data_IF_507454333182
#
_entry.id   IF_507454333182
#
_cell.length_a   1.000
_cell.length_b   1.000
_cell.length_c   1.000
_cell.angle_alpha   90.00
_cell.angle_beta   90.00
_cell.angle_gamma   90.00
#
_symmetry.space_group_name_H-M   'P 1'
#
loop_
_entity.id
_entity.type
_entity.pdbx_description
1 polymer ?
#
# COMPACT_ATOMS: atom_id res chain seq x y z
N UNK A 1 47.50 48.09 -57.39
CA UNK A 1 46.64 48.44 -55.39
C UNK A 1 45.39 47.23 -55.01
N UNK A 2 45.58 46.46 -54.64
CA UNK A 2 44.49 45.56 -54.53
C UNK A 2 44.28 45.19 -53.18
N UNK A 3 43.05 45.56 -52.46
CA UNK A 3 42.71 46.07 -51.57
C UNK A 3 42.42 44.48 -51.06
N UNK A 4 42.34 43.69 -50.39
CA UNK A 4 41.88 42.44 -49.23
C UNK A 4 40.98 42.97 -48.52
N UNK A 5 39.58 42.31 -48.66
CA UNK A 5 38.27 42.60 -47.80
C UNK A 5 38.22 41.53 -47.02
N UNK A 6 38.52 41.62 -45.67
CA UNK A 6 38.46 40.83 -44.69
C UNK A 6 37.03 40.27 -44.04
N UNK A 7 36.39 39.25 -44.48
CA UNK A 7 35.09 39.15 -43.98
C UNK A 7 35.03 38.34 -42.82
N UNK A 8 34.68 39.19 -41.27
CA UNK A 8 34.39 38.05 -40.78
C UNK A 8 33.26 37.68 -39.79
N UNK A 9 33.27 36.38 -40.24
CA UNK A 9 31.90 35.86 -39.79
C UNK A 9 31.90 35.57 -38.11
N UNK A 10 30.88 36.33 -37.84
CA UNK A 10 30.11 35.86 -36.30
C UNK A 10 29.24 34.89 -36.13
N UNK A 11 29.94 33.87 -36.26
CA UNK A 11 28.87 32.91 -35.23
C UNK A 11 28.10 32.86 -33.38
N UNK A 12 27.23 33.47 -34.01
CA UNK A 12 25.92 33.94 -33.09
C UNK A 12 25.61 32.18 -32.66
N UNK A 13 26.25 31.86 -31.07
CA UNK A 13 25.37 30.60 -30.46
C UNK A 13 24.34 30.98 -30.20
N UNK A 14 23.26 30.50 -30.41
CA UNK A 14 21.63 30.52 -29.99
C UNK A 14 21.97 29.51 -29.15
N UNK A 15 22.06 29.50 -27.69
CA UNK A 15 22.00 28.60 -26.44
C UNK A 15 20.45 28.86 -26.46
N UNK A 16 19.52 27.72 -27.12
CA UNK A 16 18.51 27.70 -27.19
C UNK A 16 18.26 27.08 -25.66
N UNK A 17 18.17 27.65 -24.21
CA UNK A 17 17.17 27.66 -23.41
C UNK A 17 15.90 27.36 -23.92
N UNK A 18 15.30 26.36 -24.19
CA UNK A 18 13.84 26.50 -24.46
C UNK A 18 13.26 26.48 -23.05
N UNK A 19 11.87 26.91 -23.17
CA UNK A 19 11.26 27.01 -21.67
C UNK A 19 11.51 25.63 -21.04
N UNK A 20 11.78 25.90 -19.30
CA UNK A 20 11.56 24.93 -18.11
C UNK A 20 10.09 24.79 -18.40
N UNK A 21 9.79 23.18 -19.02
CA UNK A 21 8.38 22.97 -18.65
C UNK A 21 8.27 22.55 -17.49
N UNK A 22 7.67 23.47 -16.51
CA UNK A 22 6.67 23.47 -15.24
C UNK A 22 6.54 21.72 -14.86
N UNK A 23 7.61 20.81 -14.27
CA UNK A 23 7.22 19.34 -13.96
C UNK A 23 5.94 19.51 -13.36
N UNK A 24 4.79 19.31 -13.75
CA UNK A 24 3.18 19.17 -13.24
C UNK A 24 3.86 18.18 -11.82
N UNK A 25 3.08 18.76 -10.76
CA UNK A 25 3.00 18.13 -9.72
C UNK A 25 2.37 16.63 -9.61
N UNK A 26 3.49 15.91 -9.23
CA UNK A 26 3.40 14.56 -8.78
C UNK A 26 3.14 13.87 -7.45
N UNK A 27 2.12 13.79 -7.05
CA UNK A 27 1.61 13.21 -5.85
C UNK A 27 1.62 11.50 -5.84
N UNK A 28 2.41 11.25 -4.89
CA UNK A 28 2.30 10.06 -4.49
C UNK A 28 1.91 9.29 -3.31
N UNK A 29 1.03 8.04 -3.27
CA UNK A 29 0.82 7.47 -1.91
C UNK A 29 1.07 6.72 -1.63
N UNK A 30 2.21 6.52 -0.46
CA UNK A 30 2.75 5.54 0.31
C UNK A 30 1.92 4.57 1.33
N UNK A 31 0.96 3.42 1.13
CA UNK A 31 0.66 2.93 1.92
C UNK A 31 1.90 1.53 2.70
N UNK A 32 2.12 1.68 4.41
CA UNK A 32 3.14 0.95 4.51
C UNK A 32 2.47 0.34 6.08
N UNK A 33 2.59 -0.74 5.53
CA UNK A 33 2.25 -2.75 6.36
C UNK A 33 3.70 -2.86 7.10
N UNK A 34 3.52 -4.20 8.08
CA UNK A 34 4.97 -4.19 8.61
C UNK A 34 5.45 -6.51 8.34
N UNK A 35 4.08 -6.58 7.98
CA UNK A 35 4.34 -8.46 8.09
C UNK A 35 5.45 -8.29 7.07
N UNK A 36 5.36 -7.69 5.74
CA UNK A 36 6.27 -8.12 4.84
C UNK A 36 7.12 -7.78 4.68
N UNK A 37 7.74 -6.42 5.74
CA UNK A 37 9.06 -6.00 5.79
C UNK A 37 10.50 -6.98 6.11
N UNK A 38 11.30 -6.48 5.35
CA UNK A 38 12.43 -7.35 5.31
C UNK A 38 13.06 -7.97 6.77
N UNK A 39 13.02 -9.24 7.18
CA UNK A 39 13.42 -9.86 8.15
C UNK A 39 12.00 -9.70 9.14
N UNK A 40 10.84 -9.56 8.90
CA UNK A 40 9.63 -9.25 9.77
C UNK A 40 8.92 -10.97 9.23
N UNK A 41 9.02 -11.85 10.65
CA UNK A 41 8.01 -13.31 10.07
C UNK A 41 7.89 -13.17 11.17
N UNK A 42 7.56 -13.00 12.87
CA UNK A 42 6.99 -13.43 13.93
C UNK A 42 6.19 -12.11 14.39
N UNK A 43 5.22 -12.70 15.23
CA UNK A 43 4.16 -12.20 16.67
C UNK A 43 5.07 -10.99 17.43
N UNK A 44 6.63 -11.67 17.41
CA UNK A 44 7.26 -10.88 18.33
C UNK A 44 7.94 -9.46 17.55
N UNK A 45 7.54 -9.56 16.56
CA UNK A 45 7.95 -8.03 15.58
C UNK A 45 7.11 -7.41 15.32
N UNK A 46 5.75 -7.89 15.56
CA UNK A 46 4.10 -6.83 15.05
C UNK A 46 3.51 -6.17 16.10
N UNK A 47 3.85 -6.19 17.56
CA UNK A 47 3.41 -5.13 18.51
C UNK A 47 4.20 -4.66 19.93
N UNK A 48 3.83 -3.42 19.88
CA UNK A 48 4.65 -3.25 21.17
C UNK A 48 5.27 -3.94 22.40
N UNK A 49 4.28 -5.08 22.77
CA UNK A 49 4.48 -6.31 23.63
C UNK A 49 5.26 -7.27 23.23
N UNK A 50 6.08 -7.37 21.47
CA UNK A 50 7.04 -8.24 21.21
C UNK A 50 8.73 -7.72 21.61
N UNK A 51 9.33 -8.58 21.57
CA UNK A 51 10.96 -8.15 21.73
C UNK A 51 11.55 -7.44 20.90
N UNK A 52 11.33 -7.89 19.85
CA UNK A 52 11.90 -7.02 18.51
C UNK A 52 10.71 -6.49 17.59
N UNK A 53 10.07 -5.59 18.38
CA UNK A 53 9.27 -5.15 17.28
C UNK A 53 9.71 -3.61 17.25
N UNK A 54 11.04 -3.31 18.29
CA UNK A 54 11.76 -2.03 18.07
C UNK A 54 12.44 -2.21 16.80
N UNK A 55 12.98 -3.27 16.53
CA UNK A 55 13.62 -3.22 15.56
C UNK A 55 12.75 -3.30 14.10
N UNK A 56 11.82 -4.22 13.82
CA UNK A 56 10.54 -4.25 12.97
C UNK A 56 10.59 -2.74 12.65
N UNK A 57 10.05 -1.51 13.70
CA UNK A 57 9.83 -0.41 12.97
C UNK A 57 10.98 0.26 12.61
N UNK A 58 12.04 -0.05 12.56
CA UNK A 58 13.58 0.37 12.12
C UNK A 58 13.94 -0.48 10.88
N UNK A 59 13.11 -1.11 10.39
CA UNK A 59 13.27 -1.98 9.05
C UNK A 59 11.96 -1.01 8.43
N UNK A 60 10.77 -0.95 8.98
CA UNK A 60 9.86 -0.41 8.43
C UNK A 60 9.78 0.44 8.10
N UNK A 61 10.74 1.41 8.83
CA UNK A 61 11.03 2.87 8.22
C UNK A 61 12.25 3.15 7.15
N UNK A 62 12.67 1.93 7.01
CA UNK A 62 14.17 2.12 6.65
C UNK A 62 13.32 1.65 4.92
N UNK A 63 12.57 0.87 4.81
CA UNK A 63 11.39 0.51 3.46
C UNK A 63 11.06 1.53 2.85
N UNK A 64 10.37 2.72 3.51
CA UNK A 64 9.52 3.25 3.07
C UNK A 64 10.39 4.72 3.00
N UNK A 65 11.11 5.02 4.12
CA UNK A 65 12.28 5.78 3.19
C UNK A 65 13.11 5.85 1.84
N UNK A 66 13.60 4.10 1.73
CA UNK A 66 14.14 3.53 0.39
C UNK A 66 12.73 4.42 -0.93
N UNK A 67 11.27 3.79 -0.53
CA UNK A 67 10.44 3.83 -1.48
C UNK A 67 10.72 5.36 -1.94
N UNK A 68 10.25 6.44 -0.69
CA UNK A 68 10.26 7.96 -1.12
C UNK A 68 11.52 8.49 -1.61
N UNK A 69 12.72 8.18 -1.57
CA UNK A 69 13.63 8.01 -2.34
C UNK A 69 14.60 7.61 -3.49
N UNK A 70 13.27 6.83 -4.03
CA UNK A 70 13.11 5.74 -5.26
C UNK A 70 11.49 6.97 -6.33
N UNK A 71 10.91 7.10 -5.25
CA UNK A 71 9.28 8.09 -5.86
C UNK A 71 10.10 9.53 -6.56
N UNK A 72 11.41 9.83 -5.55
CA UNK A 72 11.91 11.37 -5.51
C UNK A 72 12.82 11.37 -7.26
N UNK A 73 13.41 10.09 -7.33
CA UNK A 73 14.23 10.06 -8.19
C UNK A 73 13.94 9.84 -9.04
N UNK A 74 12.12 9.77 -9.32
CA UNK A 74 11.78 9.13 -10.82
C UNK A 74 10.37 10.71 -10.98
N UNK A 75 10.70 11.97 -9.91
CA UNK A 75 9.89 13.19 -10.15
C UNK A 75 8.56 13.47 -9.29
N UNK A 76 8.29 12.29 -8.01
CA UNK A 76 7.44 12.78 -7.26
C UNK A 76 8.09 14.22 -6.36
N UNK A 77 6.92 14.77 -6.43
CA UNK A 77 7.00 16.27 -5.56
C UNK A 77 5.97 16.24 -4.55
N UNK A 78 5.49 15.20 -4.40
CA UNK A 78 4.41 15.47 -2.80
C UNK A 78 4.24 13.86 -2.47
N UNK A 79 4.53 13.56 -1.13
CA UNK A 79 4.41 12.23 -0.91
C UNK A 79 3.76 12.06 0.41
N UNK A 80 2.70 11.70 0.28
CA UNK A 80 1.43 11.34 1.43
C UNK A 80 1.93 9.22 2.06
N UNK A 81 2.26 9.51 3.26
CA UNK A 81 2.80 7.95 3.89
C UNK A 81 1.43 8.01 4.69
N UNK A 82 0.75 6.24 4.75
CA UNK A 82 -0.12 6.15 5.76
C UNK A 82 0.82 5.23 6.55
N UNK A 83 0.39 5.00 8.03
CA UNK A 83 1.11 3.91 8.63
C UNK A 83 -0.29 3.20 8.81
N UNK A 84 -0.02 2.26 8.46
CA UNK A 84 -1.04 0.67 7.91
C UNK A 84 -0.82 -0.27 9.15
N UNK A 85 0.10 -0.11 9.66
CA UNK A 85 0.02 -1.58 10.52
C UNK A 85 -0.49 -1.38 11.94
N UNK A 86 -1.37 -2.39 12.31
CA UNK A 86 -1.73 -2.50 13.55
C UNK A 86 -2.05 -1.49 14.61
N UNK A 87 -1.56 -0.61 15.23
CA UNK A 87 -2.24 0.62 16.26
C UNK A 87 -2.28 1.66 14.80
N UNK A 88 -1.41 1.82 13.95
CA UNK A 88 -1.14 3.24 12.72
C UNK A 88 -0.22 3.90 13.59
N UNK A 89 1.16 3.33 14.24
CA UNK A 89 1.85 4.17 15.04
C UNK A 89 3.23 3.60 15.17
N UNK A 90 3.50 2.83 13.56
CA UNK A 90 4.81 2.31 13.70
C UNK A 90 6.08 2.74 13.35
N UNK A 91 6.06 3.66 12.45
CA UNK A 91 7.05 4.31 11.40
C UNK A 91 7.43 5.37 12.40
N UNK A 92 9.01 5.39 12.33
CA UNK A 92 9.63 6.40 13.31
C UNK A 92 9.51 7.67 12.75
N UNK A 93 9.21 8.63 12.69
CA UNK A 93 8.48 10.02 12.57
C UNK A 93 9.92 11.31 12.37
N UNK A 94 10.90 10.60 13.74
CA UNK A 94 12.17 11.84 13.52
C UNK A 94 13.22 10.73 12.73
N UNK A 95 12.71 9.44 12.22
CA UNK A 95 13.85 9.78 10.86
C UNK A 95 13.18 9.49 9.49
N UNK A 96 11.65 10.05 9.62
CA UNK A 96 11.13 10.55 8.11
C UNK A 96 11.83 12.19 7.55
N UNK A 97 11.80 12.05 6.00
CA UNK A 97 11.87 13.39 5.82
C UNK A 97 11.06 14.45 6.17
N UNK A 98 11.00 15.30 6.30
CA UNK A 98 10.55 16.88 6.98
C UNK A 98 9.51 17.32 6.16
N UNK A 99 9.24 16.95 4.74
CA UNK A 99 8.52 17.52 3.37
C UNK A 99 7.97 15.90 3.07
N UNK A 100 7.16 15.47 3.84
CA UNK A 100 6.27 14.51 3.50
C UNK A 100 5.09 14.64 4.61
N UNK A 101 3.89 14.11 4.15
CA UNK A 101 3.10 14.03 5.38
C UNK A 101 2.73 12.51 5.98
N UNK A 102 2.04 12.45 6.94
CA UNK A 102 2.16 10.73 7.76
C UNK A 102 0.44 11.47 8.15
N UNK A 103 -0.04 10.03 7.66
CA UNK A 103 -0.75 9.42 8.37
C UNK A 103 -0.92 8.32 9.29
N UNK A 104 -1.26 8.77 10.82
CA UNK A 104 -0.99 7.91 12.08
C UNK A 104 -2.67 7.44 12.46
N UNK A 105 -2.90 6.26 13.25
CA UNK A 105 -3.50 5.66 14.24
C UNK A 105 -4.68 5.84 13.36
N UNK A 106 -6.29 5.20 14.22
CA UNK A 106 -7.24 4.72 14.09
C UNK A 106 -8.69 5.57 14.96
N UNK A 107 -9.34 5.20 14.71
CA UNK A 107 -10.45 4.84 12.86
C UNK A 107 -10.26 5.84 11.97
N UNK A 108 -10.35 5.55 10.58
CA UNK A 108 -10.21 5.72 9.44
C UNK A 108 -11.29 5.65 8.17
N UNK A 109 -11.93 6.30 7.88
CA UNK A 109 -13.05 5.94 7.34
C UNK A 109 -12.24 4.93 5.64
N UNK A 110 -11.41 5.58 4.75
CA UNK A 110 -10.58 4.74 3.88
C UNK A 110 -9.41 3.83 4.69
N UNK A 111 -9.78 3.09 5.64
CA UNK A 111 -8.39 2.57 6.30
C UNK A 111 -7.24 2.77 6.16
N UNK A 112 -6.30 2.12 5.57
CA UNK A 112 -4.87 2.04 5.42
C UNK A 112 -4.71 3.32 3.74
N UNK A 113 -6.35 3.24 3.52
CA UNK A 113 -6.29 4.09 2.09
C UNK A 113 -6.32 5.79 2.32
N UNK A 114 -6.58 6.02 3.78
CA UNK A 114 -7.04 7.31 4.43
C UNK A 114 -6.43 8.53 3.48
N UNK A 115 -7.07 9.83 3.36
CA UNK A 115 -6.20 10.99 2.18
C UNK A 115 -6.07 10.46 1.42
N UNK A 116 -6.23 9.36 0.83
CA UNK A 116 -5.63 9.17 -0.96
C UNK A 116 -7.07 9.98 -2.01
N UNK A 117 -7.38 10.61 -2.68
CA UNK A 117 -7.92 10.91 -3.27
C UNK A 117 -7.48 11.14 -5.20
N UNK A 118 -8.24 11.57 -6.02
CA UNK A 118 -7.96 11.41 -7.62
C UNK A 118 -6.57 12.69 -7.76
N UNK A 119 -5.97 13.16 -6.75
CA UNK A 119 -4.73 13.99 -7.46
C UNK A 119 -3.92 13.61 -7.44
N UNK A 120 -3.41 11.92 -7.13
CA UNK A 120 -2.41 10.90 -6.79
C UNK A 120 -2.23 10.20 -8.18
N UNK A 121 -0.97 10.36 -8.40
CA UNK A 121 -0.87 9.98 -9.62
C UNK A 121 -0.23 8.35 -9.65
N UNK A 122 0.13 7.67 -8.35
CA UNK A 122 -0.03 6.19 -8.13
C UNK A 122 -0.05 6.06 -6.81
N UNK A 123 -0.31 4.38 -6.24
CA UNK A 123 -0.32 4.32 -5.19
C UNK A 123 1.44 3.42 -5.00
N UNK A 124 1.76 3.17 -3.87
CA UNK A 124 3.13 2.39 -3.92
C UNK A 124 2.57 1.47 -2.37
N UNK A 125 2.58 0.28 -2.13
CA UNK A 125 2.31 -0.52 -0.85
C UNK A 125 3.97 -1.41 -0.39
N UNK A 126 4.07 -1.14 0.39
CA UNK A 126 5.16 -1.04 1.28
C UNK A 126 5.26 -2.31 1.89
N UNK A 127 5.65 -3.28 2.30
CA UNK A 127 5.66 -4.56 3.70
C UNK A 127 4.34 -5.09 3.58
N UNK A 128 3.80 -5.42 2.67
CA UNK A 128 2.59 -5.91 2.47
C UNK A 128 2.51 -7.33 2.89
N UNK A 129 1.02 -8.40 3.50
CA UNK A 129 1.73 -9.92 3.25
C UNK A 129 0.33 -10.37 2.48
N UNK A 130 0.39 -11.61 2.41
CA UNK A 130 -0.87 -12.36 1.62
C UNK A 130 -1.97 -12.46 2.18
N UNK A 131 -3.47 -12.88 1.53
CA UNK A 131 -4.95 -12.91 2.12
C UNK A 131 -4.80 -13.94 3.00
N UNK A 132 -5.72 -14.22 3.60
CA UNK A 132 -5.98 -15.55 4.90
C UNK A 132 -6.07 -16.54 4.07
N UNK A 133 -6.31 -16.55 2.77
CA UNK A 133 -6.89 -18.36 2.28
C UNK A 133 -5.36 -18.20 1.73
N UNK A 134 -4.43 -17.17 1.39
CA UNK A 134 -2.86 -18.25 0.97
C UNK A 134 -2.18 -18.82 1.62
N UNK A 135 -2.06 -20.08 1.78
CA UNK A 135 -1.15 -20.85 2.73
C UNK A 135 0.17 -20.61 2.44
N UNK A 136 0.52 -20.05 1.48
CA UNK A 136 1.86 -19.67 1.01
C UNK A 136 2.76 -18.54 1.74
N UNK A 137 2.05 -17.58 2.23
CA UNK A 137 2.66 -16.13 2.83
C UNK A 137 3.09 -16.40 4.08
N UNK A 138 4.12 -15.63 4.32
CA UNK A 138 4.28 -14.76 5.75
C UNK A 138 3.27 -14.63 6.42
N UNK A 139 2.91 -14.98 7.83
CA UNK A 139 2.02 -14.10 8.39
C UNK A 139 0.47 -13.61 7.80
N UNK A 140 0.40 -14.19 6.56
CA UNK A 140 -1.00 -14.69 5.89
C UNK A 140 -2.16 -14.06 6.52
N UNK A 141 -2.56 -13.27 6.23
CA UNK A 141 -4.41 -12.98 6.64
C UNK A 141 -4.84 -11.26 5.63
N UNK A 142 -6.32 -11.23 6.58
CA UNK A 142 -6.36 -9.79 6.11
C UNK A 142 -7.18 -9.41 6.81
N UNK A 143 -6.68 -8.01 7.06
CA UNK A 143 -7.27 -7.14 7.97
C UNK A 143 -6.95 -7.76 9.75
N UNK A 144 -7.72 -8.68 10.24
CA UNK A 144 -7.40 -9.68 11.38
C UNK A 144 -6.81 -11.15 11.30
N UNK A 145 -5.33 -11.27 11.53
CA UNK A 145 -5.13 -12.88 11.59
C UNK A 145 -6.22 -13.76 12.64
N UNK A 146 -6.27 -12.64 13.73
CA UNK A 146 -7.41 -13.52 15.45
C UNK A 146 -8.31 -13.85 14.55
N UNK A 147 -9.19 -12.86 14.22
CA UNK A 147 -10.94 -12.78 13.91
C UNK A 147 -11.33 -13.29 12.60
N UNK A 148 -10.58 -12.86 11.27
CA UNK A 148 -10.88 -12.84 10.42
C UNK A 148 -10.51 -14.10 9.39
N UNK A 149 -11.30 -15.04 8.63
CA UNK A 149 -11.33 -16.74 8.02
C UNK A 149 -10.96 -15.82 6.41
N UNK A 150 -11.93 -15.31 6.04
CA UNK A 150 -12.06 -14.97 4.71
C UNK A 150 -12.65 -12.99 4.28
N UNK A 151 -12.12 -12.51 3.47
CA UNK A 151 -12.86 -11.17 3.00
C UNK A 151 -12.89 -11.20 1.63
N UNK A 152 -13.53 -11.18 1.00
CA UNK A 152 -14.30 -11.28 -0.83
C UNK A 152 -14.58 -10.02 -1.00
N UNK A 153 -14.12 -9.40 -1.85
CA UNK A 153 -15.08 -8.20 -2.82
C UNK A 153 -15.35 -8.65 -3.98
N UNK A 154 -16.74 -8.84 -4.40
CA UNK A 154 -17.16 -9.30 -5.32
C UNK A 154 -17.21 -10.60 -5.79
N UNK A 155 -17.08 -11.70 -4.83
CA UNK A 155 -17.10 -12.83 -4.69
C UNK A 155 -15.09 -13.11 -5.19
N UNK A 156 -14.48 -12.43 -5.07
CA UNK A 156 -13.04 -13.06 -4.97
C UNK A 156 -12.40 -12.72 -3.53
N UNK A 157 -11.53 -13.88 -3.31
CA UNK A 157 -10.86 -13.68 -1.69
C UNK A 157 -10.00 -12.57 -2.52
N UNK A 158 -9.91 -11.41 -1.23
CA UNK A 158 -8.58 -10.46 -1.53
C UNK A 158 -7.61 -10.17 0.09
N UNK A 159 -6.20 -10.02 -0.27
CA UNK A 159 -5.52 -9.76 0.46
C UNK A 159 -6.07 -8.22 0.83
N UNK A 160 -5.13 -7.41 2.06
CA UNK A 160 -4.96 -6.27 1.92
C UNK A 160 -4.55 -5.18 1.05
N UNK A 161 -3.65 -6.02 0.34
CA UNK A 161 -3.73 -5.61 -1.06
C UNK A 161 -4.55 -4.86 -1.76
N UNK A 162 -5.49 -5.94 -2.24
CA UNK A 162 -6.92 -6.03 -3.17
C UNK A 162 -8.01 -5.01 -2.32
N UNK A 163 -8.02 -4.85 -1.35
CA UNK A 163 -8.69 -3.67 -0.58
C UNK A 163 -8.29 -2.78 -0.97
N UNK A 164 -7.22 -2.48 -0.44
CA UNK A 164 -6.14 -1.03 -0.77
C UNK A 164 -6.51 -0.98 -2.14
N UNK A 165 -6.20 -1.68 -2.92
CA UNK A 165 -6.14 -0.89 -4.66
C UNK A 165 -7.43 -0.92 -4.90
N UNK A 166 -8.71 -1.44 -4.76
CA UNK A 166 -10.23 -0.82 -4.80
C UNK A 166 -10.47 0.59 -4.01
N UNK A 167 -9.91 0.66 -3.17
CA UNK A 167 -10.37 1.99 -2.47
C UNK A 167 -9.96 3.16 -3.48
N UNK A 168 -8.26 2.53 -3.93
CA UNK A 168 -7.76 3.93 -4.75
C UNK A 168 -7.77 3.48 -5.97
N UNK A 169 -8.45 2.45 -6.71
CA UNK A 169 -9.44 2.69 -8.19
C UNK A 169 -10.29 3.26 -7.64
N UNK A 170 -10.94 3.31 -6.87
CA UNK A 170 -12.56 3.94 -6.91
C UNK A 170 -12.33 5.54 -6.89
N UNK A 171 -11.09 5.99 -6.81
CA UNK A 171 -10.27 7.31 -7.07
C UNK A 171 -9.55 7.34 -8.47
N UNK A 172 -9.60 6.47 -9.38
CA UNK A 172 -8.61 6.56 -10.36
C UNK A 172 -7.08 6.30 -10.21
N UNK A 173 -6.74 5.89 -9.16
CA UNK A 173 -5.20 5.96 -8.77
C UNK A 173 -4.58 4.93 -8.73
N UNK A 174 -3.74 4.40 -9.41
CA UNK A 174 -3.38 2.83 -9.95
C UNK A 174 -2.45 2.29 -8.69
N UNK A 175 -2.27 1.40 -8.28
CA UNK A 175 -1.71 1.10 -7.75
C UNK A 175 0.24 0.01 -8.33
N UNK A 176 1.05 0.89 -8.20
CA UNK A 176 2.28 0.85 -9.31
C UNK A 176 3.47 0.11 -8.66
N UNK A 177 3.31 -0.27 -7.97
CA UNK A 177 4.36 -1.75 -6.78
C UNK A 177 4.11 -1.64 -5.56
N UNK A 178 4.45 -2.35 -5.62
CA UNK A 178 4.71 -3.57 -4.32
C UNK A 178 5.54 -4.25 -3.94
N UNK A 179 5.54 -4.04 -2.01
CA UNK A 179 7.11 -4.84 -1.90
C UNK A 179 6.54 -5.64 -0.57
N UNK A 180 6.82 -7.26 -0.15
CA UNK A 180 6.30 -8.01 0.70
C UNK A 180 7.35 -9.38 0.58
N UNK A 181 6.81 -10.73 0.33
CA UNK A 181 7.42 -11.65 0.61
C UNK A 181 7.15 -12.27 -0.98
N UNK A 182 7.64 -13.52 -1.23
CA UNK A 182 7.39 -13.82 -2.81
C UNK A 182 5.72 -14.35 -3.23
N UNK A 183 5.29 -14.70 -1.99
CA UNK A 183 3.95 -14.84 -2.40
C UNK A 183 2.83 -13.76 -2.62
N UNK A 184 3.03 -12.56 -1.49
CA UNK A 184 2.00 -11.34 -1.79
C UNK A 184 2.66 -10.92 -3.48
N UNK A 185 3.47 -10.63 -3.89
CA UNK A 185 3.73 -10.06 -5.15
C UNK A 185 3.52 -10.72 -6.17
N UNK A 186 3.28 -12.22 -5.82
CA UNK A 186 2.84 -12.93 -7.19
C UNK A 186 1.30 -13.26 -7.02
N UNK A 187 0.67 -13.09 -5.54
CA UNK A 187 -0.95 -12.82 -5.13
C UNK A 187 -1.62 -11.48 -5.89
N UNK A 188 -0.75 -9.96 -5.46
CA UNK A 188 -1.12 -9.11 -6.30
C UNK A 188 -1.24 -8.88 -7.28
N UNK A 189 0.05 -8.74 -8.08
CA UNK A 189 0.35 -9.73 -9.86
C UNK A 189 -0.59 -10.27 -10.45
N UNK A 190 -1.40 -11.27 -9.71
CA UNK A 190 -2.84 -12.03 -10.45
C UNK A 190 -4.06 -11.26 -10.40
N UNK A 191 -3.69 -10.82 -9.09
CA UNK A 191 -5.05 -9.74 -8.40
C UNK A 191 -4.83 -8.30 -9.95
N UNK A 192 -3.91 -7.51 -9.73
CA UNK A 192 -3.92 -6.30 -9.95
C UNK A 192 -3.14 -6.18 -11.33
N UNK A 193 -2.25 -7.18 -11.98
CA UNK A 193 -2.11 -7.02 -13.35
C UNK A 193 -0.49 -6.53 -13.04
N UNK A 194 -0.33 -5.77 -14.02
CA UNK A 194 1.13 -5.68 -14.30
C UNK A 194 1.77 -4.21 -13.53
N UNK A 195 2.37 -4.68 -12.21
CA UNK A 195 3.15 -4.31 -11.73
C UNK A 195 4.23 -4.28 -10.92
N UNK A 196 4.83 -3.11 -10.46
CA UNK A 196 6.69 -3.71 -9.95
C UNK A 196 6.10 -4.38 -8.87
N UNK A 197 7.17 -5.44 -8.82
CA UNK A 197 7.26 -6.14 -7.25
C UNK A 197 8.36 -6.38 -6.76
N UNK A 198 9.02 -5.81 -5.42
CA UNK A 198 9.68 -5.89 -4.56
C UNK A 198 9.87 -7.45 -3.70
N UNK A 199 10.43 -8.32 -3.95
CA UNK A 199 10.32 -9.64 -3.51
C UNK A 199 11.58 -9.05 -2.10
N UNK A 200 11.65 -9.27 -1.03
CA UNK A 200 12.31 -8.94 -0.30
C UNK A 200 12.50 -10.15 0.95
N UNK A 201 11.70 -11.41 1.04
CA UNK A 201 11.70 -12.37 1.20
C UNK A 201 10.99 -13.55 0.69
N UNK A 202 10.92 -14.97 1.24
CA UNK A 202 10.93 -15.86 0.52
C UNK A 202 10.13 -16.58 1.58
N UNK A 203 8.95 -16.93 1.25
CA UNK A 203 8.25 -17.68 2.41
C UNK A 203 8.68 -19.33 2.44
N UNK A 204 8.77 -19.80 3.57
CA UNK A 204 8.71 -21.37 3.60
C UNK A 204 7.53 -22.03 4.65
N UNK A 205 6.34 -20.93 4.69
CA UNK A 205 4.87 -21.16 5.65
C UNK A 205 5.33 -19.62 6.62
N UNK A 206 3.81 -20.16 7.37
CA UNK A 206 3.17 -18.69 7.86
C UNK A 206 4.33 -17.88 9.33
N UNK A 207 4.89 -19.30 9.84
CA UNK A 207 6.47 -18.31 10.79
C UNK A 207 7.68 -18.68 9.96
N UNK A 208 8.01 -18.73 8.85
CA UNK A 208 9.50 -19.12 8.62
C UNK A 208 9.44 -18.45 7.15
N UNK A 209 10.83 -18.06 7.03
CA UNK A 209 11.24 -17.20 5.61
C UNK A 209 12.84 -17.30 5.82
N UNK A 210 13.34 -17.25 4.32
CA UNK A 210 14.68 -16.68 3.79
C UNK A 210 14.37 -15.42 3.58
N UNK A 211 14.99 -14.67 4.38
CA UNK A 211 15.02 -12.93 4.01
C UNK A 211 16.37 -12.37 3.53
N UNK A 212 16.32 -11.08 2.24
CA UNK A 212 17.26 -10.44 2.24
C UNK A 212 17.83 -9.83 3.46
N UNK A 213 19.11 -8.93 3.38
CA UNK A 213 19.41 -8.15 4.58
C UNK A 213 19.26 -7.22 4.22
N UNK A 214 18.37 -5.83 5.28
CA UNK A 214 18.00 -4.94 5.40
C UNK A 214 18.58 -4.23 3.99
N UNK A 215 19.62 -3.70 3.80
CA UNK A 215 20.50 -2.58 3.03
C UNK A 215 20.64 -3.44 1.68
N UNK A 216 20.24 -4.51 1.10
CA UNK A 216 20.05 -5.12 -0.11
C UNK A 216 18.30 -5.17 -0.43
N UNK A 217 17.34 -5.16 0.23
CA UNK A 217 15.98 -5.12 0.43
C UNK A 217 15.85 -3.45 0.14
N UNK A 218 16.43 -2.47 1.21
CA UNK A 218 15.93 -1.17 0.41
C UNK A 218 16.50 -0.32 -0.97
N UNK A 219 17.76 -1.44 -1.18
CA UNK A 219 17.96 -0.88 -2.55
C UNK A 219 17.41 -1.60 -3.63
N UNK A 220 16.83 -2.87 -3.58
CA UNK A 220 15.82 -3.45 -4.23
C UNK A 220 14.31 -2.82 -4.45
N UNK A 221 13.66 -2.24 -3.27
CA UNK A 221 12.92 -1.04 -3.27
C UNK A 221 12.85 0.41 -3.74
N UNK A 222 14.35 0.53 -3.45
CA UNK A 222 14.29 1.95 -3.82
C UNK A 222 14.34 1.90 -5.68
N UNK A 223 15.18 1.08 -6.47
CA UNK A 223 15.07 0.80 -7.87
C UNK A 223 13.70 0.12 -7.96
N UNK A 224 12.83 -0.34 -7.61
CA UNK A 224 10.97 -0.53 -7.96
C UNK A 224 10.24 0.46 -8.14
N UNK A 225 10.75 0.97 -7.07
CA UNK A 225 10.03 2.51 -7.04
C UNK A 225 10.11 3.40 -7.95
N UNK A 226 11.26 3.60 -8.08
CA UNK A 226 11.76 4.44 -8.99
C UNK A 226 11.17 4.00 -10.46
N UNK A 227 11.32 2.73 -10.93
CA UNK A 227 10.97 1.85 -12.13
C UNK A 227 9.80 1.97 -12.27
N UNK A 228 8.65 2.21 -11.27
CA UNK A 228 7.28 2.22 -11.29
C UNK A 228 7.10 3.29 -11.65
N UNK A 229 7.48 4.58 -10.88
CA UNK A 229 7.26 5.79 -10.74
C UNK A 229 7.09 6.35 -12.33
N UNK A 230 8.61 5.99 -12.97
CA UNK A 230 8.89 6.34 -13.97
C UNK A 230 8.28 6.19 -15.11
N UNK A 231 7.01 4.87 -14.92
CA UNK A 231 6.48 4.36 -16.07
C UNK A 231 4.88 4.79 -15.50
N UNK A 232 4.77 5.35 -14.61
CA UNK A 232 3.31 5.61 -13.79
C UNK A 232 2.30 4.89 -14.58
N UNK A 233 2.40 5.93 -16.32
CA UNK A 233 1.86 6.05 -17.11
C UNK A 233 0.66 4.58 -17.72
N UNK A 234 1.65 3.01 -17.16
CA UNK A 234 1.08 2.35 -17.92
C UNK A 234 0.46 1.18 -17.30
N UNK A 235 0.47 1.45 -15.67
CA UNK A 235 -0.51 1.09 -14.75
C UNK A 235 -1.81 1.23 -14.86
N UNK A 236 -2.79 0.80 -14.41
CA UNK A 236 -4.35 0.43 -14.63
C UNK A 236 -4.66 0.62 -13.34
N UNK A 237 -5.87 1.34 -12.80
CA UNK A 237 -6.81 1.69 -11.38
C UNK A 237 -7.27 -0.01 -11.72
N UNK A 238 -7.18 -0.34 -10.21
CA UNK A 238 -8.04 -1.86 -10.17
C UNK A 238 -9.47 -1.28 -9.67
N UNK A 239 -10.54 -1.38 -10.30
CA UNK A 239 -11.87 -0.75 -10.35
C UNK A 239 -12.93 -1.61 -10.47
N UNK A 240 -13.73 -1.91 -9.31
CA UNK A 240 -14.49 -3.11 -9.22
C UNK A 240 -15.59 -2.49 -9.90
N UNK A 241 -16.85 -3.60 -10.44
CA UNK A 241 -17.99 -3.15 -10.89
C UNK A 241 -18.68 -2.60 -9.11
N UNK A 242 -19.99 -1.92 -9.63
CA UNK A 242 -20.89 -1.21 -8.12
C UNK A 242 -22.21 -1.68 -8.58
N UNK A 243 -23.11 -2.00 -7.62
CA UNK A 243 -22.82 -2.19 -6.22
C UNK A 243 -21.74 -3.46 -5.80
N UNK A 244 -20.61 -3.08 -4.97
CA UNK A 244 -19.70 -3.42 -4.30
C UNK A 244 -20.42 -4.87 -3.40
N UNK A 245 -20.11 -5.88 -3.36
CA UNK A 245 -20.57 -6.92 -2.90
C UNK A 245 -19.28 -7.80 -1.76
N UNK A 246 -19.19 -7.54 -0.58
CA UNK A 246 -18.22 -7.69 0.50
C UNK A 246 -19.32 -8.68 1.18
N UNK A 247 -18.23 -9.66 1.22
CA UNK A 247 -18.27 -10.87 1.81
C UNK A 247 -17.10 -11.30 3.05
N UNK A 248 -17.76 -11.19 4.65
CA UNK A 248 -16.37 -11.37 5.44
C UNK A 248 -17.09 -12.73 6.28
N UNK A 249 -16.09 -13.94 6.54
CA UNK A 249 -15.68 -14.85 6.72
C UNK A 249 -15.44 -14.86 8.27
N UNK A 250 -15.79 -14.81 9.56
CA UNK A 250 -15.45 -15.11 10.81
C UNK A 250 -14.63 -16.36 11.57
N UNK A 251 -13.49 -15.91 12.11
CA UNK A 251 -13.08 -17.47 12.94
C UNK A 251 -14.04 -18.17 13.99
N UNK A 252 -14.96 -16.99 14.77
CA UNK A 252 -16.01 -16.93 15.87
C UNK A 252 -17.32 -16.67 15.38
N UNK A 253 -18.09 -17.87 15.85
CA UNK A 253 -19.55 -17.37 15.63
C UNK A 253 -20.19 -16.21 15.95
N UNK A 254 -20.20 -15.45 17.02
CA UNK A 254 -20.54 -14.07 17.47
C UNK A 254 -21.09 -12.65 16.36
N UNK A 255 -19.63 -12.64 15.66
CA UNK A 255 -19.97 -11.59 14.96
C UNK A 255 -20.96 -11.55 13.91
N UNK A 256 -21.01 -12.84 12.96
CA UNK A 256 -21.85 -13.13 12.14
C UNK A 256 -23.05 -12.60 12.95
N UNK A 257 -23.48 -13.04 13.54
CA UNK A 257 -24.86 -12.89 14.31
C UNK A 257 -25.18 -11.61 15.03
N UNK A 258 -24.90 -11.43 15.58
CA UNK A 258 -24.66 -9.94 15.73
C UNK A 258 -24.89 -8.65 14.97
N UNK A 259 -24.38 -8.93 14.27
CA UNK A 259 -24.07 -7.93 12.97
C UNK A 259 -25.42 -7.93 12.21
N UNK A 260 -25.83 -9.58 11.98
CA UNK A 260 -26.96 -9.90 11.19
C UNK A 260 -28.66 -9.28 11.64
N UNK A 261 -28.07 -8.10 13.40
CA UNK A 261 -29.07 -7.47 13.74
C UNK A 261 -29.22 -6.49 12.93
N UNK A 262 -28.03 -5.95 12.07
CA UNK A 262 -28.47 -4.34 11.35
C UNK A 262 -29.30 -4.84 10.28
N UNK A 263 -30.05 -3.90 9.38
CA UNK A 263 -30.70 -4.22 8.40
C UNK A 263 -29.98 -4.49 7.05
N UNK A 264 -29.38 -3.48 7.42
CA UNK A 264 -28.21 -3.36 6.06
C UNK A 264 -27.12 -4.84 5.82
N UNK A 265 -27.15 -5.79 6.74
CA UNK A 265 -26.13 -7.14 6.57
C UNK A 265 -27.32 -8.35 6.93
N UNK A 266 -26.85 -8.93 5.57
CA UNK A 266 -26.95 -10.15 5.55
C UNK A 266 -26.00 -11.06 6.13
N UNK A 267 -26.51 -12.26 6.82
CA UNK A 267 -26.21 -13.24 7.67
C UNK A 267 -26.21 -14.57 6.37
N UNK A 268 -24.92 -14.77 5.88
CA UNK A 268 -24.94 -15.60 4.54
C UNK A 268 -24.74 -17.32 4.70
N UNK A 269 -24.51 -17.20 6.55
CA UNK A 269 -23.64 -18.62 7.07
C UNK A 269 -23.60 -18.56 8.44
N UNK A 270 -23.30 -19.34 9.63
CA UNK A 270 -23.06 -19.71 10.46
C UNK A 270 -21.68 -18.44 10.92
N UNK A 271 -20.72 -18.29 10.22
CA UNK A 271 -19.96 -17.43 10.42
C UNK A 271 -19.49 -16.51 9.18
N UNK A 272 -20.63 -16.22 8.60
CA UNK A 272 -20.54 -15.27 7.41
C UNK A 272 -21.76 -14.24 7.29
N UNK A 273 -20.98 -13.09 7.18
CA UNK A 273 -22.44 -12.36 6.40
C UNK A 273 -21.61 -11.14 5.05
N UNK A 274 -22.63 -10.66 4.58
CA UNK A 274 -22.83 -10.23 3.40
C UNK A 274 -23.27 -8.58 4.01
N UNK A 275 -22.32 -7.69 3.12
CA UNK A 275 -22.59 -6.14 3.05
C UNK A 275 -22.79 -5.77 1.86
N UNK A 276 -23.74 -5.13 0.94
CA UNK A 276 -23.53 -4.44 -0.24
C UNK A 276 -23.46 -3.04 -0.14
N UNK A 277 -22.37 -2.97 -0.11
CA UNK A 277 -22.05 -1.31 -0.54
C UNK A 277 -22.77 -0.35 -1.91
N UNK A 278 -22.88 0.69 -1.97
CA UNK A 278 -23.03 1.43 -3.69
C UNK A 278 -21.13 1.52 -4.02
N UNK A 279 -20.40 1.87 -3.58
CA UNK A 279 -18.97 1.71 -3.86
C UNK A 279 -17.96 1.60 -2.40
N UNK A 280 -16.37 1.40 -2.77
CA UNK A 280 -15.66 1.44 -2.25
C UNK A 280 -15.22 2.26 -0.78
N UNK A 281 -15.63 3.21 -0.77
CA UNK A 281 -15.81 4.19 0.48
C UNK A 281 -16.41 3.90 1.69
N UNK A 282 -18.08 3.11 0.65
CA UNK A 282 -19.08 2.50 2.09
C UNK A 282 -18.67 1.23 2.61
N UNK A 283 -17.90 0.63 1.66
CA UNK A 283 -17.65 -0.51 1.73
C UNK A 283 -16.47 -0.34 2.90
N UNK A 284 -15.63 0.44 2.76
CA UNK A 284 -14.82 0.29 3.44
C UNK A 284 -14.80 1.28 5.17
N UNK A 285 -15.59 1.98 4.66
CA UNK A 285 -16.39 2.72 6.13
C UNK A 285 -17.45 1.46 6.95
N UNK A 286 -17.82 0.58 6.33
CA UNK A 286 -18.41 -0.93 6.77
C UNK A 286 -17.40 -1.71 7.65
N UNK A 287 -16.20 -1.63 6.50
CA UNK A 287 -15.06 -3.07 7.50
C UNK A 287 -14.29 -1.82 8.46
N UNK A 288 -14.07 -0.50 8.30
CA UNK A 288 -13.82 -0.02 9.63
C UNK A 288 -14.51 -0.03 10.72
N UNK A 289 -16.16 0.17 10.76
CA UNK A 289 -16.99 0.18 11.82
C UNK A 289 -16.71 -1.80 12.78
N UNK A 290 -17.15 -2.66 11.72
CA UNK A 290 -16.55 -3.75 11.61
C UNK A 290 -15.70 -4.72 12.36
N UNK A 291 -14.09 -3.91 12.27
CA UNK A 291 -13.58 -3.98 12.99
C UNK A 291 -12.69 -3.00 14.07
N UNK A 292 -13.33 -1.62 14.23
CA UNK A 292 -13.17 -0.71 15.14
C UNK A 292 -13.83 -0.47 16.44
N UNK A 293 -15.26 -0.72 16.22
CA UNK A 293 -16.32 -0.73 17.18
C UNK A 293 -16.41 -1.80 18.07
N UNK A 294 -16.70 -1.27 19.51
CA UNK A 294 -16.66 -1.95 20.73
C UNK A 294 -17.09 -1.19 21.67
N UNK A 295 -17.88 -2.36 23.02
CA UNK A 295 -18.75 -1.41 23.83
C UNK A 295 -17.74 -0.40 24.44
N UNK A 296 -16.93 -0.39 24.70
CA UNK A 296 -15.90 0.69 25.59
C UNK A 296 -14.88 0.87 24.64
N UNK A 297 -15.34 2.16 24.23
CA UNK A 297 -15.01 2.96 23.41
C UNK A 297 -14.43 4.36 24.08
N UNK A 298 -13.09 4.51 24.12
CA UNK A 298 -12.62 5.58 24.86
C UNK A 298 -13.08 7.07 24.38
N UNK A 299 -13.02 7.90 24.99
CA UNK A 299 -13.20 9.12 25.22
C UNK A 299 -12.04 9.92 23.99
#
# INVERSE_FOLDING_TARGET
MRRNVLLLIVMMFLTGNGPLRAQGKMKIYISADMEGVVGVVTSEQLGPSGFDYAQARELMTAEVNAAIAGARAAGATEIVISDSHGNGQNLLMDKLPQDVTLIRSWPRPLMMMQGIDESFAGAIFIGYHTSTSNPEGVRAHTLSSARLADVKLNGVSVPEAGINAAIAGHFGVPVVMISGDDAIVAEAGSLLGEIEGAVVKWAYGFHSAKTLMPAAANDLIREKVKTAVTRIKDFRPYVLDTPVTLDVTFKNYRPSEVLSYLSIVERTDSHSIRFIGKDMVEVSEFLEFMLTYNASLEP
#
